data_IF_723066112675
#
_entry.id   IF_723066112675
#
_cell.length_a   1.000
_cell.length_b   1.000
_cell.length_c   1.000
_cell.angle_alpha   90.00
_cell.angle_beta   90.00
_cell.angle_gamma   90.00
#
_symmetry.space_group_name_H-M   'P 1'
#
loop_
_entity.id
_entity.type
_entity.pdbx_description
1 polymer ?
#
# COMPACT_ATOMS: atom_id res chain seq x y z
N UNK A 1 -7.23 -39.96 39.78
CA UNK A 1 -7.38 -39.16 39.19
C UNK A 1 -6.41 -39.64 37.84
N UNK A 2 -7.67 -39.82 36.70
CA UNK A 2 -7.02 -40.32 35.52
C UNK A 2 -6.63 -39.26 34.63
N UNK A 3 -5.43 -39.13 34.13
CA UNK A 3 -4.84 -38.40 33.16
C UNK A 3 -4.56 -39.00 31.70
N UNK A 4 -5.39 -38.66 31.20
CA UNK A 4 -4.98 -39.50 29.24
C UNK A 4 -4.07 -38.59 28.69
N UNK A 5 -3.10 -39.32 28.35
CA UNK A 5 -2.60 -39.32 26.96
C UNK A 5 -2.11 -38.22 26.17
N UNK A 6 -0.75 -38.55 26.08
CA UNK A 6 0.46 -37.82 24.79
C UNK A 6 -0.03 -38.71 24.12
N UNK A 7 -0.07 -37.83 22.57
CA UNK A 7 0.06 -38.08 21.13
C UNK A 7 1.20 -37.61 20.78
N UNK A 8 1.61 -38.28 20.09
CA UNK A 8 3.01 -38.30 19.28
C UNK A 8 2.26 -37.89 17.88
N UNK A 9 2.83 -36.96 16.89
CA UNK A 9 2.43 -37.25 15.40
C UNK A 9 3.25 -36.96 14.89
N UNK A 10 3.83 -37.49 14.31
CA UNK A 10 5.27 -37.17 13.45
C UNK A 10 4.47 -37.32 12.02
N UNK A 11 4.97 -36.17 11.26
CA UNK A 11 4.11 -35.93 9.68
C UNK A 11 5.09 -36.33 9.21
N UNK A 12 4.73 -36.84 8.41
CA UNK A 12 6.00 -37.40 7.23
C UNK A 12 5.95 -36.18 6.04
N UNK A 13 7.60 -36.78 5.41
CA UNK A 13 7.85 -35.74 4.18
C UNK A 13 6.64 -36.06 2.89
N UNK A 14 6.81 -34.72 2.29
CA UNK A 14 6.18 -34.67 0.64
C UNK A 14 7.49 -34.06 0.05
N UNK A 15 8.47 -34.48 -0.85
CA UNK A 15 9.01 -33.33 -1.91
C UNK A 15 8.23 -33.62 -2.85
N UNK A 16 8.51 -32.64 -3.77
CA UNK A 16 8.06 -31.99 -5.18
C UNK A 16 8.64 -31.82 -5.49
N UNK A 17 9.05 -32.26 -6.68
CA UNK A 17 10.05 -31.86 -7.47
C UNK A 17 9.25 -31.39 -9.07
N UNK A 18 9.19 -30.01 -9.49
CA UNK A 18 8.95 -30.14 -11.39
C UNK A 18 9.69 -28.30 -11.39
N UNK A 19 10.87 -29.00 -12.56
CA UNK A 19 11.35 -27.68 -12.87
C UNK A 19 10.07 -27.41 -14.13
N UNK A 20 10.12 -26.14 -15.09
CA UNK A 20 10.46 -25.98 -16.35
C UNK A 20 11.81 -25.22 -16.85
N UNK A 21 12.77 -25.54 -17.67
CA UNK A 21 13.40 -24.66 -19.04
C UNK A 21 12.31 -24.96 -20.18
N UNK A 22 11.95 -23.46 -19.98
CA UNK A 22 11.72 -22.89 -21.86
C UNK A 22 12.59 -21.62 -21.83
N UNK A 23 13.33 -21.10 -22.83
CA UNK A 23 13.74 -20.38 -23.45
C UNK A 23 13.06 -19.79 -24.53
N UNK A 24 12.72 -18.56 -24.78
CA UNK A 24 12.30 -17.84 -25.80
C UNK A 24 12.41 -16.24 -25.38
N UNK A 25 13.65 -15.73 -26.29
CA UNK A 25 13.72 -14.88 -26.73
C UNK A 25 12.80 -14.27 -27.46
N UNK A 26 12.21 -12.90 -27.13
CA UNK A 26 11.57 -12.55 -28.03
C UNK A 26 12.36 -10.60 -28.50
N UNK A 27 12.93 -10.61 -29.59
CA UNK A 27 13.72 -9.39 -29.94
C UNK A 27 12.78 -8.24 -30.35
N UNK A 28 13.02 -6.99 -29.44
CA UNK A 28 13.28 -5.91 -29.98
C UNK A 28 11.30 -5.35 -30.89
N UNK A 29 10.54 -4.52 -29.78
CA UNK A 29 9.84 -3.29 -30.49
C UNK A 29 9.81 -2.14 -29.83
N UNK A 30 11.20 -1.17 -30.03
CA UNK A 30 11.43 -0.29 -29.87
C UNK A 30 11.44 1.13 -31.29
N UNK A 31 10.34 0.83 -31.32
CA UNK A 31 9.35 1.91 -31.97
C UNK A 31 9.46 3.69 -31.54
N UNK A 32 11.02 4.39 -31.80
CA UNK A 32 11.20 5.90 -31.34
C UNK A 32 11.05 6.71 -32.77
N UNK A 33 9.81 7.04 -33.37
CA UNK A 33 10.00 8.20 -34.66
C UNK A 33 10.37 8.92 -34.03
N UNK A 34 11.14 10.10 -34.08
CA UNK A 34 11.85 11.10 -34.03
C UNK A 34 10.58 12.23 -34.81
N UNK A 35 10.62 13.41 -33.94
CA UNK A 35 10.30 14.16 -35.07
C UNK A 35 10.41 15.66 -34.20
N UNK A 36 11.71 16.65 -34.46
CA UNK A 36 11.50 18.05 -33.81
C UNK A 36 10.46 19.07 -34.58
N UNK A 37 10.47 19.98 -34.23
CA UNK A 37 9.78 21.51 -34.60
C UNK A 37 8.50 21.54 -33.72
N UNK A 38 8.27 22.53 -33.17
CA UNK A 38 8.27 24.18 -33.64
C UNK A 38 7.43 24.84 -34.38
N UNK A 39 6.70 26.02 -33.77
CA UNK A 39 5.85 26.40 -34.02
C UNK A 39 4.51 27.18 -33.45
N UNK A 40 4.91 28.21 -33.28
CA UNK A 40 3.65 29.32 -32.19
C UNK A 40 2.80 29.10 -33.01
N UNK A 41 1.75 29.06 -32.36
CA UNK A 41 0.29 29.72 -33.22
C UNK A 41 -0.57 30.60 -32.11
N UNK A 42 -0.86 31.85 -32.49
CA UNK A 42 -2.05 32.93 -31.31
C UNK A 42 -3.36 32.35 -32.17
N UNK A 43 -4.28 32.14 -31.83
CA UNK A 43 -5.77 32.10 -32.20
C UNK A 43 -6.49 31.94 -30.59
N UNK A 44 -7.37 33.01 -30.08
CA UNK A 44 -8.66 33.19 -30.31
C UNK A 44 -9.51 33.03 -29.73
N UNK A 45 -10.02 33.36 -29.01
CA UNK A 45 -11.22 33.80 -27.85
C UNK A 45 -12.76 33.08 -28.76
N UNK A 46 -12.97 31.86 -28.57
CA UNK A 46 -14.73 31.95 -28.68
C UNK A 46 -14.63 30.57 -27.05
N UNK A 47 -15.89 31.55 -26.47
CA UNK A 47 -16.21 30.96 -25.20
C UNK A 47 -17.20 29.18 -25.30
N UNK A 48 -17.52 28.73 -24.13
CA UNK A 48 -18.71 28.25 -23.99
C UNK A 48 -18.51 27.69 -22.63
N UNK A 49 -20.08 27.95 -22.08
CA UNK A 49 -20.25 26.97 -20.64
C UNK A 49 -19.69 25.85 -20.26
N UNK A 50 -18.81 25.56 -18.84
CA UNK A 50 -19.06 24.46 -18.14
C UNK A 50 -18.24 24.37 -16.75
N UNK A 51 -19.07 24.09 -16.10
CA UNK A 51 -18.78 24.19 -14.68
C UNK A 51 -17.60 23.54 -14.34
N UNK A 52 -17.71 23.30 -12.70
CA UNK A 52 -17.04 22.07 -12.01
C UNK A 52 -15.96 21.60 -12.18
N UNK A 53 -14.58 21.56 -11.61
CA UNK A 53 -14.16 19.99 -11.04
C UNK A 53 -12.92 20.86 -10.77
N UNK A 54 -12.50 21.18 -10.07
CA UNK A 54 -10.64 20.65 -9.71
C UNK A 54 -10.68 19.25 -9.20
N UNK A 55 -9.53 18.48 -10.04
CA UNK A 55 -9.39 16.87 -9.34
C UNK A 55 -7.97 17.08 -9.65
N UNK A 56 -7.26 16.80 -9.13
CA UNK A 56 -5.95 16.47 -9.15
C UNK A 56 -5.53 14.76 -8.95
N UNK A 57 -4.08 15.17 -9.65
CA UNK A 57 -3.20 14.17 -10.05
C UNK A 57 -3.59 12.85 -8.94
N UNK A 58 -3.88 11.69 -9.59
CA UNK A 58 -4.03 10.62 -9.45
C UNK A 58 -2.74 9.53 -9.51
N UNK A 59 -1.83 9.68 -8.64
CA UNK A 59 -1.01 9.08 -8.96
C UNK A 59 -1.18 7.33 -8.14
N UNK A 60 -1.37 6.31 -9.52
CA UNK A 60 -1.09 4.78 -9.09
C UNK A 60 -2.32 4.15 -9.32
N UNK A 61 -2.75 3.73 -10.42
CA UNK A 61 -3.03 2.15 -10.63
C UNK A 61 -4.22 1.88 -10.21
N UNK A 62 -4.83 1.28 -11.14
CA UNK A 62 -6.51 1.42 -11.60
C UNK A 62 -6.93 -0.12 -11.27
N UNK A 63 -6.56 -1.05 -10.11
CA UNK A 63 -6.58 -2.17 -9.34
C UNK A 63 -7.26 -2.18 -8.18
N UNK A 64 -8.55 -0.98 -8.60
CA UNK A 64 -9.24 -0.39 -7.34
C UNK A 64 -10.91 -1.05 -7.44
N UNK A 65 -11.01 -1.76 -8.30
CA UNK A 65 -12.76 -2.58 -8.37
C UNK A 65 -13.33 -2.95 -7.26
N UNK A 66 -12.17 -3.43 -6.23
CA UNK A 66 -12.88 -4.29 -5.23
C UNK A 66 -12.62 -4.13 -4.04
N UNK A 67 -11.73 -2.68 -4.06
CA UNK A 67 -10.84 -2.61 -2.58
C UNK A 67 -11.53 -1.85 -1.30
N UNK A 68 -11.69 -1.66 -0.11
CA UNK A 68 -12.07 -0.61 0.47
C UNK A 68 -11.82 0.98 0.06
N UNK A 69 -12.77 1.63 -0.12
CA UNK A 69 -12.80 3.77 -0.23
C UNK A 69 -11.88 3.90 1.00
N UNK A 70 -11.02 4.55 1.31
CA UNK A 70 -10.11 5.22 2.55
C UNK A 70 -10.47 6.66 2.45
N UNK A 71 -11.03 7.20 3.01
CA UNK A 71 -10.93 8.51 3.56
C UNK A 71 -9.52 8.67 4.25
N UNK A 72 -8.83 9.21 3.68
CA UNK A 72 -7.33 9.82 4.08
C UNK A 72 -7.38 11.13 4.97
N UNK A 73 -8.14 12.02 5.01
CA UNK A 73 -8.32 13.41 5.52
C UNK A 73 -8.72 12.70 6.89
N UNK A 74 -10.08 12.48 6.91
CA UNK A 74 -10.81 11.85 7.97
C UNK A 74 -10.07 10.70 9.40
N UNK A 75 -9.31 10.18 8.46
CA UNK A 75 -8.22 8.62 8.79
C UNK A 75 -7.21 9.57 9.49
N UNK A 76 -6.63 10.79 8.97
CA UNK A 76 -5.34 11.48 9.44
C UNK A 76 -5.98 12.39 10.70
N UNK A 77 -6.99 13.01 10.56
CA UNK A 77 -7.60 13.78 11.67
C UNK A 77 -7.60 12.68 13.02
N UNK A 78 -8.35 11.69 12.51
CA UNK A 78 -8.26 10.55 14.06
C UNK A 78 -6.72 10.55 14.38
N UNK A 79 -5.74 10.55 13.30
CA UNK A 79 -4.57 10.22 14.31
C UNK A 79 -4.44 11.39 15.04
N UNK A 80 -4.05 12.62 14.34
CA UNK A 80 -3.87 14.07 15.18
C UNK A 80 -4.89 13.88 16.53
N UNK A 81 -5.74 13.85 16.12
CA UNK A 81 -6.80 14.00 17.42
C UNK A 81 -6.69 13.12 18.79
N UNK A 82 -5.95 12.23 18.60
CA UNK A 82 -5.38 11.16 19.67
C UNK A 82 -4.15 10.97 19.80
N UNK A 83 -3.25 12.15 20.03
CA UNK A 83 -1.63 12.36 20.39
C UNK A 83 -1.16 11.33 21.27
N UNK A 84 -2.55 11.45 22.41
CA UNK A 84 -1.76 10.36 23.66
C UNK A 84 -2.21 9.15 23.54
N UNK A 85 -2.51 8.51 22.39
CA UNK A 85 -2.44 6.98 21.62
C UNK A 85 -1.17 6.43 21.57
N UNK A 86 -0.26 7.49 20.94
CA UNK A 86 0.77 7.31 20.11
C UNK A 86 2.36 7.91 20.62
N UNK A 87 3.21 7.26 19.75
CA UNK A 87 4.65 7.80 20.49
C UNK A 87 5.13 8.15 18.62
N UNK A 88 6.28 9.49 18.90
CA UNK A 88 6.81 10.12 17.25
C UNK A 88 7.77 7.92 17.40
N UNK A 89 7.64 7.94 16.47
CA UNK A 89 9.06 6.70 16.03
C UNK A 89 9.69 7.74 15.09
N UNK A 90 11.05 7.31 14.79
CA UNK A 90 11.68 7.24 14.35
C UNK A 90 11.43 7.57 12.45
N UNK A 91 11.46 8.28 11.96
CA UNK A 91 11.26 8.15 10.17
C UNK A 91 12.36 6.97 10.12
N UNK A 92 11.40 6.06 8.67
CA UNK A 92 11.88 5.43 7.95
C UNK A 92 13.47 5.79 7.57
N UNK A 93 14.43 4.96 7.49
CA UNK A 93 15.62 5.06 7.04
C UNK A 93 15.38 5.05 5.22
N UNK A 94 15.94 6.09 4.56
CA UNK A 94 15.95 6.14 2.92
C UNK A 94 15.78 5.04 2.18
N UNK A 95 16.20 4.07 2.59
CA UNK A 95 16.63 2.68 1.62
C UNK A 95 15.59 1.47 2.01
N UNK A 96 14.40 1.78 3.36
CA UNK A 96 13.20 1.38 3.33
C UNK A 96 11.99 1.85 3.01
N UNK A 97 12.00 3.03 3.05
CA UNK A 97 10.82 3.84 2.53
C UNK A 97 11.12 3.66 1.26
N UNK A 98 11.57 3.57 0.26
CA UNK A 98 11.57 3.67 -1.50
C UNK A 98 11.45 1.93 -1.32
N UNK A 99 10.96 1.19 -0.82
CA UNK A 99 11.02 0.08 -0.73
C UNK A 99 9.51 -0.33 -0.20
N UNK A 100 8.95 0.46 0.88
CA UNK A 100 7.54 0.69 1.23
C UNK A 100 6.55 1.31 0.24
N UNK A 101 5.89 0.41 -0.72
CA UNK A 101 4.82 0.42 -1.71
C UNK A 101 3.55 -0.02 -1.76
N UNK A 102 2.82 0.10 -1.77
CA UNK A 102 1.12 -0.58 -2.10
C UNK A 102 1.32 -1.12 -3.01
N UNK A 103 0.87 -2.59 -2.73
CA UNK A 103 0.57 -3.70 -3.63
C UNK A 103 2.00 -4.69 -3.44
N UNK A 104 3.02 -4.11 -2.92
CA UNK A 104 4.03 -4.94 -2.47
C UNK A 104 3.85 -5.54 -0.79
N UNK A 105 4.46 -6.73 -0.24
CA UNK A 105 4.77 -7.35 0.81
C UNK A 105 5.24 -6.13 1.69
N UNK A 106 4.83 -5.83 3.27
CA UNK A 106 5.47 -5.10 4.45
C UNK A 106 6.81 -5.87 4.76
N UNK A 107 7.75 -4.73 4.71
CA UNK A 107 9.39 -5.80 4.92
C UNK A 107 9.20 -5.90 6.49
N UNK A 108 9.40 -7.50 7.00
CA UNK A 108 9.25 -8.35 8.19
C UNK A 108 10.09 -6.77 9.48
N UNK A 109 9.77 -6.75 10.77
CA UNK A 109 10.04 -5.87 11.41
C UNK A 109 10.35 -4.83 11.51
N UNK A 110 9.56 -3.86 10.65
CA UNK A 110 9.71 -2.46 10.83
C UNK A 110 8.42 -1.95 10.97
N UNK A 111 7.01 -2.73 11.33
CA UNK A 111 5.47 -2.65 11.56
C UNK A 111 5.57 -2.83 12.89
N UNK A 112 4.92 -1.72 13.21
CA UNK A 112 4.11 -1.73 15.21
C UNK A 112 2.84 -1.81 14.90
N UNK A 113 1.96 -2.58 15.78
CA UNK A 113 0.40 -2.77 16.13
C UNK A 113 0.69 -1.65 16.77
N UNK A 114 -0.75 -1.07 16.21
CA UNK A 114 -0.73 0.01 16.90
C UNK A 114 -1.77 -0.26 18.33
N UNK A 115 -1.92 1.18 18.85
CA UNK A 115 -2.58 1.08 20.30
C UNK A 115 -3.87 0.68 20.61
N UNK A 116 -4.58 -0.56 21.18
CA UNK A 116 -6.11 -1.09 20.63
C UNK A 116 -7.18 0.32 20.89
N UNK A 117 -6.61 1.09 21.54
CA UNK A 117 -7.57 2.49 21.92
C UNK A 117 -7.86 3.12 20.63
N UNK A 118 -6.48 3.47 19.89
CA UNK A 118 -6.58 4.44 18.29
C UNK A 118 -6.52 3.60 17.69
N UNK A 119 -6.70 2.13 17.21
CA UNK A 119 -6.81 1.31 16.40
C UNK A 119 -8.43 1.27 16.33
N UNK A 120 -9.26 0.73 17.87
CA UNK A 120 -10.69 1.13 17.59
C UNK A 120 -11.56 2.05 16.82
N UNK A 121 -10.42 3.54 17.28
CA UNK A 121 -11.24 4.57 16.13
C UNK A 121 -11.05 4.47 14.91
N UNK A 122 -10.00 4.50 14.41
CA UNK A 122 -9.87 4.45 12.73
C UNK A 122 -10.57 3.19 11.95
N UNK A 123 -11.01 3.51 11.05
CA UNK A 123 -12.11 2.91 10.24
C UNK A 123 -11.86 1.68 10.09
N UNK A 124 -12.42 0.75 10.05
CA UNK A 124 -12.10 -0.79 9.88
C UNK A 124 -12.34 -0.75 8.58
N UNK A 125 -11.95 -1.93 8.46
CA UNK A 125 -12.37 -2.91 6.48
C UNK A 125 -11.51 -4.09 7.23
N UNK A 126 -12.59 -4.97 6.58
CA UNK A 126 -12.70 -6.27 6.56
C UNK A 126 -11.37 -7.24 5.92
N UNK A 127 -10.56 -7.80 6.74
CA UNK A 127 -9.06 -8.54 6.26
C UNK A 127 -8.19 -7.52 6.07
N UNK A 128 -8.12 -6.38 6.78
CA UNK A 128 -7.09 -5.34 6.80
C UNK A 128 -7.03 -4.56 8.01
N UNK A 129 -5.84 -4.63 8.34
CA UNK A 129 -4.98 -3.72 9.95
C UNK A 129 -4.20 -2.44 9.54
N UNK A 130 -4.66 -1.82 10.59
CA UNK A 130 -3.55 -0.30 10.38
C UNK A 130 -2.18 -0.91 11.17
N UNK A 131 -1.21 -0.65 11.29
CA UNK A 131 -0.07 -0.31 11.48
C UNK A 131 0.71 0.81 11.38
N UNK A 132 1.58 1.07 12.17
CA UNK A 132 2.50 2.39 12.18
C UNK A 132 3.99 1.62 11.79
N UNK A 133 4.24 2.43 11.02
CA UNK A 133 5.43 2.21 10.02
C UNK A 133 6.97 3.53 10.19
N UNK A 134 7.35 3.74 11.09
CA UNK A 134 7.66 4.79 11.13
C UNK A 134 7.51 5.74 11.66
N UNK A 135 7.21 6.96 10.66
CA UNK A 135 6.44 8.06 10.64
C UNK A 135 4.80 8.34 9.74
N UNK A 136 4.92 6.89 9.47
CA UNK A 136 3.54 6.29 8.35
C UNK A 136 2.52 5.50 8.89
N UNK A 137 1.45 6.04 8.57
CA UNK A 137 0.15 5.14 9.18
C UNK A 137 -0.07 4.15 7.41
N UNK A 138 -0.01 2.86 7.88
CA UNK A 138 -0.45 1.57 6.77
C UNK A 138 -1.39 1.16 7.05
N UNK A 139 -2.35 0.73 5.56
CA UNK A 139 -3.29 -0.61 6.07
C UNK A 139 -2.61 -1.80 5.21
N UNK A 140 -2.89 -2.52 5.98
CA UNK A 140 -2.35 -3.85 5.25
C UNK A 140 -3.15 -5.06 5.41
N UNK A 141 -3.34 -5.84 4.62
CA UNK A 141 -4.08 -6.89 4.07
C UNK A 141 -3.99 -8.41 5.25
N UNK A 142 -4.45 -8.92 5.95
CA UNK A 142 -3.93 -9.66 6.79
C UNK A 142 -3.53 -10.84 5.96
N UNK A 143 -4.52 -11.24 5.41
CA UNK A 143 -4.51 -12.86 4.15
C UNK A 143 -2.99 -13.20 3.57
N UNK A 144 -2.64 -11.45 2.93
CA UNK A 144 -1.16 -11.57 2.40
C UNK A 144 -0.34 -10.58 2.54
N UNK A 145 0.18 -10.07 3.54
CA UNK A 145 0.41 -9.14 4.51
C UNK A 145 0.97 -8.05 3.21
N UNK A 146 0.51 -7.70 2.62
CA UNK A 146 0.04 -6.56 1.13
C UNK A 146 -0.04 -5.36 2.21
N UNK A 147 0.89 -4.21 1.42
CA UNK A 147 0.52 -2.58 2.10
C UNK A 147 -0.44 -2.28 0.98
N UNK A 148 -1.29 -2.06 1.36
CA UNK A 148 -2.94 -1.70 0.49
C UNK A 148 -2.87 -0.22 0.30
N UNK A 149 -2.65 0.71 1.20
CA UNK A 149 -2.71 2.07 2.03
C UNK A 149 -1.57 2.55 2.66
N UNK A 150 -0.75 3.73 2.25
CA UNK A 150 0.08 4.36 3.12
C UNK A 150 -0.17 6.10 3.31
N UNK A 151 -0.58 6.28 4.66
CA UNK A 151 -0.93 7.71 4.61
C UNK A 151 0.61 8.36 5.59
N UNK A 152 1.04 9.28 5.20
CA UNK A 152 2.47 9.62 5.18
C UNK A 152 2.73 10.65 6.18
N UNK A 153 3.47 10.54 6.87
CA UNK A 153 3.24 11.48 8.22
C UNK A 153 2.31 11.57 9.28
N UNK A 154 1.77 10.55 8.95
CA UNK A 154 0.23 10.32 10.22
C UNK A 154 1.19 10.50 11.59
N UNK A 155 1.98 10.03 11.64
CA UNK A 155 3.06 10.27 13.03
C UNK A 155 4.72 10.92 13.54
N UNK A 156 4.05 12.23 12.53
CA UNK A 156 5.00 13.21 12.60
C UNK A 156 4.75 14.03 13.89
#
# INVERSE_FOLDING_TARGET
MLTPRSLITAITCVALVCGPVTASADPGNGNSKGNDKGGQHYDQDHGKQGGQGNKGKKSGGDDRAHGPSINRAATLEIIHGHRDYWSRSQALPPGIQKNLARGKPLPPGIAKKLDGRLASRLPHYEGYEWQQVGTELILVSIATGLVYEILNGAFD
#
